data_IF_820756888725
#
_entry.id   IF_820756888725
#
_cell.length_a   1.000
_cell.length_b   1.000
_cell.length_c   1.000
_cell.angle_alpha   90.00
_cell.angle_beta   90.00
_cell.angle_gamma   90.00
#
_symmetry.space_group_name_H-M   'P 1'
#
loop_
_entity.id
_entity.type
_entity.pdbx_description
1 polymer ?
#
# COMPACT_ATOMS: atom_id res chain seq x y z
N UNK A 1 -23.85 41.37 46.32
CA UNK A 1 -22.60 41.61 45.94
C UNK A 1 -22.03 40.11 44.53
N UNK A 2 -22.12 40.25 43.69
CA UNK A 2 -21.88 39.44 42.68
C UNK A 2 -20.71 39.00 42.02
N UNK A 3 -19.59 38.08 42.23
CA UNK A 3 -18.93 37.76 42.39
C UNK A 3 -18.37 36.91 40.76
N UNK A 4 -17.43 37.77 39.64
CA UNK A 4 -17.70 36.79 38.45
C UNK A 4 -16.20 36.27 38.74
N UNK A 5 -16.17 34.96 38.33
CA UNK A 5 -14.86 34.34 38.20
C UNK A 5 -13.68 35.22 37.46
N UNK A 6 -12.67 34.93 37.80
CA UNK A 6 -11.55 35.43 36.80
C UNK A 6 -11.10 34.76 36.15
N UNK A 7 -11.19 34.48 34.91
CA UNK A 7 -10.54 34.08 34.19
C UNK A 7 -8.62 33.83 34.19
N UNK A 8 -8.25 32.63 34.62
CA UNK A 8 -6.86 32.20 34.76
C UNK A 8 -5.73 32.70 33.60
N UNK A 9 -4.98 33.58 34.14
CA UNK A 9 -3.94 34.50 33.34
C UNK A 9 -2.52 32.95 32.62
N UNK A 10 -1.98 33.56 31.82
CA UNK A 10 -1.01 32.72 31.10
C UNK A 10 -0.19 31.75 31.59
N UNK A 11 0.35 32.49 32.90
CA UNK A 11 1.13 32.25 33.83
C UNK A 11 0.60 31.28 34.98
N UNK A 12 -0.14 31.58 34.94
CA UNK A 12 -1.43 30.10 36.09
C UNK A 12 -1.88 29.33 35.47
N UNK A 13 -1.99 29.22 34.35
CA UNK A 13 -2.12 27.96 33.41
C UNK A 13 -1.01 27.46 32.74
N UNK A 14 0.49 27.88 32.68
CA UNK A 14 1.54 27.18 32.86
C UNK A 14 1.99 26.65 33.93
N UNK A 15 1.47 27.33 35.18
CA UNK A 15 1.55 26.49 36.26
C UNK A 15 0.42 25.36 36.55
N UNK A 16 -0.64 25.46 36.39
CA UNK A 16 -1.17 24.28 36.49
C UNK A 16 -1.27 23.40 35.48
N UNK A 17 -0.35 23.56 34.35
CA UNK A 17 -0.16 22.21 33.31
C UNK A 17 1.18 21.46 33.69
N UNK A 18 2.54 22.43 34.56
CA UNK A 18 3.04 21.70 35.64
C UNK A 18 3.12 20.59 36.41
N UNK A 19 1.68 20.87 36.99
CA UNK A 19 1.41 19.85 38.42
C UNK A 19 0.40 19.19 37.45
N UNK A 20 -0.46 18.92 36.53
CA UNK A 20 -0.93 18.03 36.19
C UNK A 20 -0.09 16.95 35.68
N UNK A 21 -0.29 15.25 36.16
CA UNK A 21 0.27 14.02 35.86
C UNK A 21 0.52 14.24 34.03
N UNK A 22 1.85 14.29 33.82
CA UNK A 22 2.07 13.39 32.12
C UNK A 22 1.47 13.04 31.54
N UNK A 23 0.51 13.03 30.38
CA UNK A 23 -0.75 11.96 29.73
C UNK A 23 0.24 10.71 29.72
N UNK A 24 -0.37 9.66 30.38
CA UNK A 24 0.72 8.63 29.69
C UNK A 24 0.86 8.48 28.01
N UNK A 25 1.48 8.51 27.60
CA UNK A 25 2.15 8.14 26.41
C UNK A 25 1.12 7.08 25.71
N UNK A 26 0.15 7.12 24.96
CA UNK A 26 -0.83 5.92 24.63
C UNK A 26 -1.07 6.63 23.09
N UNK A 27 -0.13 6.34 22.53
CA UNK A 27 0.34 5.90 21.19
C UNK A 27 1.36 4.93 20.67
N UNK A 28 0.40 3.53 20.09
CA UNK A 28 0.90 2.35 19.89
C UNK A 28 0.83 2.28 18.64
N UNK A 29 2.12 2.54 17.89
CA UNK A 29 1.83 2.50 16.23
C UNK A 29 1.56 1.00 15.83
N UNK A 30 1.90 0.06 16.59
CA UNK A 30 1.12 -1.76 16.10
C UNK A 30 -0.53 -1.58 15.98
N UNK A 31 -1.45 -0.53 16.18
CA UNK A 31 -2.51 -0.60 15.98
C UNK A 31 -3.02 0.13 14.91
N UNK A 32 -2.08 1.02 14.00
CA UNK A 32 -2.17 1.63 13.12
C UNK A 32 -2.24 0.87 11.82
N UNK A 33 -0.97 -0.20 11.48
CA UNK A 33 -1.00 -1.13 10.68
C UNK A 33 -2.04 -2.18 10.89
N UNK A 34 -2.70 -2.49 12.00
CA UNK A 34 -4.19 -3.23 12.23
C UNK A 34 -5.12 -1.85 11.83
N UNK A 35 -4.57 -0.78 11.58
CA UNK A 35 -6.03 0.25 11.15
C UNK A 35 -6.28 0.49 9.51
N UNK A 36 -4.83 -0.43 8.84
CA UNK A 36 -4.79 -0.61 7.61
C UNK A 36 -5.59 -1.63 7.32
N UNK A 37 -5.26 -2.66 7.86
CA UNK A 37 -5.62 -4.01 7.62
C UNK A 37 -6.86 -4.31 8.23
N UNK A 38 -7.25 -3.73 9.13
CA UNK A 38 -8.71 -3.42 9.60
C UNK A 38 -9.65 -2.40 8.74
N UNK A 39 -8.73 -1.37 7.94
CA UNK A 39 -9.99 -0.29 7.14
C UNK A 39 -10.07 -1.38 5.90
N UNK A 40 -9.26 -1.90 5.30
CA UNK A 40 -9.31 -3.25 4.64
C UNK A 40 -10.24 -4.50 5.01
N UNK A 41 -10.67 -4.29 6.27
CA UNK A 41 -11.77 -5.57 7.33
C UNK A 41 -12.51 -4.89 7.20
N UNK A 42 -12.78 -3.70 8.12
CA UNK A 42 -13.94 -2.78 8.33
C UNK A 42 -15.23 -2.55 7.48
N UNK A 43 -14.77 -2.37 6.42
CA UNK A 43 -15.42 -2.23 5.28
C UNK A 43 -16.05 -3.72 4.81
N UNK A 44 -15.76 -4.84 5.12
CA UNK A 44 -16.56 -5.79 5.38
C UNK A 44 -17.57 -6.28 6.91
N UNK A 45 -17.34 -5.67 8.02
CA UNK A 45 -18.12 -5.68 9.18
C UNK A 45 -18.68 -4.40 9.90
N UNK A 46 -19.21 -3.59 9.04
CA UNK A 46 -20.10 -2.85 9.71
C UNK A 46 -22.01 -3.35 9.56
N UNK A 47 -22.50 -4.25 10.22
CA UNK A 47 -22.89 -4.07 11.38
C UNK A 47 -23.04 -5.12 12.11
N UNK A 48 -23.44 -4.90 13.24
CA UNK A 48 -23.80 -5.17 14.55
C UNK A 48 -22.87 -5.54 15.70
N UNK A 49 -22.64 -5.20 16.31
CA UNK A 49 -21.75 -5.39 18.24
C UNK A 49 -23.56 -5.64 18.90
N UNK A 50 -23.84 -7.10 19.85
CA UNK A 50 -24.12 -6.74 20.69
C UNK A 50 -23.64 -7.18 21.70
N UNK A 51 -23.73 -6.76 22.71
CA UNK A 51 -23.41 -6.72 24.26
C UNK A 51 -22.94 -8.16 24.89
N UNK A 52 -21.91 -8.17 25.66
CA UNK A 52 -21.58 -8.36 26.27
C UNK A 52 -22.64 -9.69 27.50
N UNK A 53 -22.71 -10.98 27.33
CA UNK A 53 -22.80 -11.90 28.69
C UNK A 53 -22.19 -13.32 28.72
N UNK A 54 -22.21 -14.18 29.47
CA UNK A 54 -21.11 -14.73 30.33
C UNK A 54 -20.75 -16.39 29.99
N UNK A 55 -20.12 -17.00 30.43
CA UNK A 55 -19.07 -18.11 30.24
C UNK A 55 -20.33 -19.47 30.51
N UNK A 56 -19.43 -20.64 29.75
CA UNK A 56 -19.65 -21.79 30.27
C UNK A 56 -20.15 -22.97 29.15
N UNK A 57 -18.91 -23.60 28.71
CA UNK A 57 -19.01 -25.14 28.64
C UNK A 57 -18.08 -25.44 27.23
N UNK A 58 -17.75 -26.92 27.80
CA UNK A 58 -16.20 -27.10 27.14
C UNK A 58 -17.36 -28.51 26.27
N UNK A 59 -16.77 -28.73 25.27
CA UNK A 59 -16.34 -30.02 24.94
C UNK A 59 -15.32 -30.89 24.19
N UNK A 60 -15.01 -31.89 24.55
CA UNK A 60 -13.66 -32.83 24.16
C UNK A 60 -13.69 -34.02 23.13
N UNK A 61 -12.53 -34.37 22.75
CA UNK A 61 -12.63 -35.36 21.88
C UNK A 61 -11.92 -35.07 20.02
N UNK A 62 -11.05 -35.47 19.65
CA UNK A 62 -10.22 -36.70 19.83
C UNK A 62 -9.15 -36.10 18.38
N UNK A 63 -7.74 -36.64 19.22
CA UNK A 63 -7.15 -36.70 18.40
C UNK A 63 -6.74 -37.85 17.35
N UNK A 64 -6.79 -37.52 16.01
CA UNK A 64 -6.08 -38.79 15.15
C UNK A 64 -4.91 -37.88 14.32
N UNK A 65 -4.43 -39.05 14.66
CA UNK A 65 -2.82 -39.12 14.14
C UNK A 65 -2.44 -39.29 12.19
N UNK A 66 -1.84 -38.33 11.57
CA UNK A 66 -1.90 -39.06 10.23
C UNK A 66 -0.50 -38.79 10.00
N UNK A 67 0.45 -40.22 9.78
CA UNK A 67 1.76 -41.09 9.27
C UNK A 67 1.93 -39.88 8.51
N UNK A 68 2.40 -38.91 7.94
CA UNK A 68 3.18 -38.71 6.55
C UNK A 68 4.60 -39.77 6.09
N UNK A 69 4.22 -40.62 5.06
CA UNK A 69 5.41 -40.94 4.60
C UNK A 69 5.92 -40.30 3.55
N UNK A 70 7.38 -40.07 3.43
CA UNK A 70 8.32 -39.47 2.21
C UNK A 70 8.35 -40.29 1.08
N UNK A 71 8.75 -39.61 -0.47
CA UNK A 71 9.38 -39.65 -1.40
C UNK A 71 9.87 -39.15 -2.02
N UNK A 72 11.26 -39.63 -2.00
CA UNK A 72 12.10 -37.96 -3.19
C UNK A 72 12.17 -38.88 -4.55
N UNK A 73 12.13 -37.88 -5.68
CA UNK A 73 12.73 -37.67 -6.94
C UNK A 73 12.52 -36.46 -7.32
N UNK A 74 13.64 -35.84 -8.09
CA UNK A 74 14.89 -36.10 -8.42
C UNK A 74 14.94 -34.73 -9.84
N UNK A 75 16.70 -34.23 -9.42
CA UNK A 75 17.03 -33.19 -10.38
C UNK A 75 16.80 -33.38 -12.01
N UNK A 76 16.62 -32.06 -12.09
CA UNK A 76 16.77 -31.56 -13.84
C UNK A 76 17.64 -30.59 -13.97
N UNK A 77 18.89 -30.63 -14.16
CA UNK A 77 19.52 -29.32 -14.92
C UNK A 77 19.29 -29.07 -16.38
N UNK A 78 18.74 -28.11 -16.84
CA UNK A 78 19.46 -27.62 -18.23
C UNK A 78 19.85 -25.85 -18.17
N UNK A 79 21.16 -26.45 -18.64
CA UNK A 79 22.11 -25.22 -18.95
C UNK A 79 21.71 -25.04 -20.62
N UNK A 80 21.53 -23.49 -20.71
CA UNK A 80 21.86 -23.28 -22.43
C UNK A 80 22.98 -22.13 -22.15
N UNK A 81 23.48 -22.96 -23.13
CA UNK A 81 25.07 -21.96 -23.24
C UNK A 81 24.38 -20.85 -24.58
N UNK A 82 24.51 -20.12 -24.23
CA UNK A 82 24.92 -18.77 -25.83
C UNK A 82 26.45 -18.24 -25.80
N UNK A 83 27.22 -18.53 -26.50
CA UNK A 83 28.62 -17.85 -26.90
C UNK A 83 28.21 -17.77 -27.59
N UNK A 84 28.08 -15.96 -28.35
CA UNK A 84 29.33 -15.38 -29.61
C UNK A 84 29.75 -14.12 -29.23
N UNK A 85 31.08 -14.50 -29.46
CA UNK A 85 32.37 -13.43 -29.45
C UNK A 85 32.23 -12.19 -30.30
N UNK A 86 32.58 -11.00 -29.82
CA UNK A 86 32.81 -9.43 -30.90
C UNK A 86 33.33 -8.60 -29.94
N UNK A 87 34.48 -8.78 -29.43
CA UNK A 87 35.36 -7.98 -28.65
C UNK A 87 35.72 -6.53 -29.42
N UNK A 88 36.21 -5.37 -28.90
CA UNK A 88 36.58 -4.58 -29.25
C UNK A 88 36.90 -3.67 -28.22
N UNK A 89 37.66 -3.89 -27.14
CA UNK A 89 38.73 -2.74 -26.47
C UNK A 89 39.74 -2.31 -27.25
N UNK A 90 39.81 -0.52 -27.32
CA UNK A 90 40.73 -0.26 -26.46
C UNK A 90 40.94 0.74 -25.20
N UNK A 91 42.31 0.54 -24.44
CA UNK A 91 41.88 1.18 -23.34
C UNK A 91 43.24 2.18 -23.69
N UNK A 92 43.99 3.07 -22.77
CA UNK A 92 43.48 4.11 -21.70
C UNK A 92 44.37 5.46 -21.89
N UNK A 93 44.66 6.57 -21.60
CA UNK A 93 44.75 7.79 -21.56
C UNK A 93 44.97 9.54 -21.40
N UNK A 94 44.88 9.75 -20.39
CA UNK A 94 45.71 11.35 -20.57
C UNK A 94 44.13 12.20 -19.77
N UNK A 95 44.55 12.54 -18.63
CA UNK A 95 44.08 13.70 -18.13
C UNK A 95 45.45 14.44 -17.70
N UNK A 96 45.84 15.66 -17.23
CA UNK A 96 44.90 16.89 -17.65
C UNK A 96 45.35 18.39 -17.80
N UNK A 97 44.46 19.41 -18.54
CA UNK A 97 44.77 20.50 -18.54
C UNK A 97 43.96 21.34 -19.46
N UNK A 98 43.11 23.07 -18.77
CA UNK A 98 43.43 24.23 -19.02
C UNK A 98 41.86 23.99 -20.16
N UNK A 99 40.80 25.00 -20.14
CA UNK A 99 41.59 26.31 -19.41
C UNK A 99 39.97 27.21 -18.98
N UNK A 100 39.80 27.56 -18.07
CA UNK A 100 38.88 28.45 -17.17
C UNK A 100 38.95 29.67 -18.08
N UNK A 101 37.57 30.17 -18.46
CA UNK A 101 37.46 31.42 -18.95
C UNK A 101 36.20 32.06 -18.25
N UNK A 102 36.34 33.09 -18.03
CA UNK A 102 34.74 33.74 -17.07
C UNK A 102 34.03 34.72 -18.04
N UNK A 103 32.49 34.44 -17.20
CA UNK A 103 31.61 35.84 -17.57
C UNK A 103 31.00 35.44 -19.15
N UNK A 104 29.82 35.25 -18.90
CA UNK A 104 28.66 35.98 -19.29
C UNK A 104 27.52 36.11 -18.92
N UNK A 105 26.90 37.21 -18.13
CA UNK A 105 25.90 37.37 -17.02
C UNK A 105 24.48 37.07 -18.13
N UNK A 106 23.90 35.63 -18.35
CA UNK A 106 22.44 35.66 -18.69
C UNK A 106 21.37 36.04 -17.45
N UNK A 107 20.91 36.54 -17.16
CA UNK A 107 19.86 37.36 -16.83
C UNK A 107 19.05 35.99 -16.39
N UNK A 108 18.90 35.81 -14.97
CA UNK A 108 17.84 35.46 -14.47
C UNK A 108 16.29 35.69 -15.09
N UNK A 109 15.89 34.92 -15.87
CA UNK A 109 14.90 34.66 -16.90
C UNK A 109 14.70 33.39 -16.73
N UNK A 110 13.47 33.23 -15.56
CA UNK A 110 12.46 32.05 -15.68
C UNK A 110 13.20 30.91 -15.18
N UNK A 111 13.71 30.58 -13.72
CA UNK A 111 14.06 29.22 -13.22
C UNK A 111 13.21 28.85 -13.25
N UNK A 112 12.43 28.17 -13.47
CA UNK A 112 11.33 27.19 -13.56
C UNK A 112 11.95 26.67 -12.06
N UNK A 113 11.36 26.17 -10.80
CA UNK A 113 11.72 25.37 -10.04
C UNK A 113 12.69 23.92 -10.22
N UNK A 114 13.59 23.85 -10.52
CA UNK A 114 13.95 22.45 -10.89
C UNK A 114 13.95 20.98 -10.14
N UNK A 115 12.71 20.25 -10.83
CA UNK A 115 11.90 19.34 -10.87
C UNK A 115 12.58 18.62 -9.62
N UNK A 116 12.50 18.39 -8.68
CA UNK A 116 12.71 17.11 -7.71
C UNK A 116 13.09 15.73 -8.12
N UNK A 117 13.82 14.85 -7.78
CA UNK A 117 14.22 13.82 -8.56
C UNK A 117 13.17 12.76 -7.99
N UNK A 118 11.88 12.93 -7.39
CA UNK A 118 10.68 12.33 -7.19
C UNK A 118 9.88 12.88 -7.88
N UNK A 119 9.92 13.97 -8.54
CA UNK A 119 8.56 14.62 -9.41
C UNK A 119 9.29 14.06 -10.69
N UNK A 120 10.00 14.00 -11.02
CA UNK A 120 10.81 13.75 -12.22
C UNK A 120 10.39 11.98 -12.21
N UNK A 121 10.60 11.56 -10.96
CA UNK A 121 10.47 9.42 -11.35
C UNK A 121 8.97 9.58 -11.51
N UNK A 122 8.06 10.17 -10.81
CA UNK A 122 6.73 9.65 -10.49
C UNK A 122 6.35 10.26 -11.97
N UNK A 123 6.54 11.50 -12.51
CA UNK A 123 6.60 11.66 -14.32
C UNK A 123 6.43 11.20 -15.05
N UNK A 124 7.80 10.00 -15.05
CA UNK A 124 8.09 9.35 -15.96
C UNK A 124 7.41 7.91 -15.66
N UNK A 125 7.04 7.39 -14.31
CA UNK A 125 5.91 6.26 -14.24
C UNK A 125 4.41 6.57 -14.57
N UNK A 126 4.49 7.80 -14.77
CA UNK A 126 2.79 8.46 -14.61
C UNK A 126 2.80 8.59 -16.73
N UNK A 127 3.77 8.92 -17.16
CA UNK A 127 3.96 8.50 -18.81
C UNK A 127 3.72 7.10 -19.01
N UNK A 128 4.42 6.28 -18.52
CA UNK A 128 4.37 4.96 -18.63
C UNK A 128 3.23 4.09 -18.51
N UNK A 129 2.52 4.97 -17.41
CA UNK A 129 1.11 4.27 -17.28
C UNK A 129 0.20 4.59 -18.05
N UNK A 130 -0.11 5.83 -18.49
CA UNK A 130 -0.92 6.91 -19.48
C UNK A 130 -0.46 5.81 -20.87
N UNK A 131 0.61 5.45 -21.18
CA UNK A 131 0.76 5.08 -22.48
C UNK A 131 0.21 3.38 -22.29
N UNK A 132 -0.25 2.81 -21.46
CA UNK A 132 -0.65 1.45 -21.58
C UNK A 132 -1.97 1.57 -22.35
N UNK A 133 -2.06 0.38 -22.76
CA UNK A 133 -3.71 0.06 -23.16
C UNK A 133 -5.17 0.17 -22.50
N UNK A 134 -6.22 0.78 -22.84
CA UNK A 134 -7.11 0.53 -21.58
C UNK A 134 -7.65 -0.73 -21.97
N UNK A 135 -7.97 -1.07 -20.87
CA UNK A 135 -8.82 -2.47 -21.21
C UNK A 135 -9.86 -2.44 -21.45
N UNK A 136 -11.30 -3.10 -21.95
CA UNK A 136 -12.14 -2.78 -21.79
C UNK A 136 -12.73 -3.64 -21.08
N UNK A 137 -13.66 -3.11 -19.61
CA UNK A 137 -13.96 -4.00 -18.42
C UNK A 137 -15.83 -3.58 -18.74
N UNK A 138 -16.16 -4.78 -18.13
CA UNK A 138 -17.71 -4.88 -18.39
C UNK A 138 -18.39 -4.54 -16.74
N UNK A 139 -19.75 -4.39 -16.46
CA UNK A 139 -20.10 -4.22 -14.89
C UNK A 139 -20.69 -5.03 -14.48
N UNK A 140 -20.45 -6.39 -15.54
CA UNK A 140 -21.13 -7.89 -15.23
C UNK A 140 -19.44 -8.69 -14.89
N UNK A 141 -18.57 -8.35 -14.79
CA UNK A 141 -16.90 -8.74 -14.39
C UNK A 141 -16.43 -8.40 -13.19
N UNK A 142 -15.51 -9.01 -12.82
CA UNK A 142 -14.49 -8.99 -11.87
C UNK A 142 -12.62 -8.48 -12.41
N UNK A 143 -12.69 -7.47 -11.51
CA UNK A 143 -11.18 -7.44 -11.37
C UNK A 143 -10.51 -8.60 -10.40
N UNK A 144 -9.54 -8.80 -11.11
CA UNK A 144 -8.72 -9.96 -10.48
C UNK A 144 -7.44 -9.66 -10.05
N UNK A 145 -6.89 -9.44 -8.72
CA UNK A 145 -5.39 -9.38 -8.56
C UNK A 145 -4.69 -10.43 -7.86
N UNK A 146 -3.84 -11.11 -8.26
CA UNK A 146 -3.07 -12.12 -7.55
C UNK A 146 -1.75 -11.38 -6.57
N UNK A 147 -1.40 -11.48 -5.52
CA UNK A 147 0.27 -11.19 -4.84
C UNK A 147 0.34 -12.45 -3.73
N UNK A 148 1.59 -11.93 -3.52
CA UNK A 148 2.22 -12.51 -2.04
C UNK A 148 2.35 -11.06 -0.90
N UNK A 149 1.70 -11.88 -0.20
CA UNK A 149 2.07 -10.67 0.69
C UNK A 149 2.58 -11.52 1.84
N UNK A 150 3.58 -9.95 3.23
CA UNK A 150 3.45 -10.53 4.13
C UNK A 150 2.94 -8.86 5.16
N UNK A 151 2.47 -9.13 6.33
CA UNK A 151 2.09 -7.63 7.43
C UNK A 151 2.61 -8.12 8.73
N UNK A 152 3.12 -7.72 9.34
CA UNK A 152 3.32 -6.92 10.47
C UNK A 152 1.80 -7.47 11.45
N UNK A 153 1.93 -8.33 12.74
CA UNK A 153 0.74 -8.32 13.56
C UNK A 153 2.07 -8.48 15.25
N UNK A 154 1.20 -7.36 15.98
CA UNK A 154 0.95 -7.62 17.06
C UNK A 154 -0.28 -7.97 18.22
N UNK A 155 -0.08 -8.58 19.30
CA UNK A 155 -0.86 -9.17 19.87
C UNK A 155 -0.43 -8.57 21.79
N UNK A 156 -1.64 -8.37 22.69
CA UNK A 156 -1.35 -7.75 23.76
C UNK A 156 -0.46 -9.21 24.93
N UNK A 157 -0.58 -10.47 23.93
CA UNK A 157 0.42 -12.03 24.38
C UNK A 157 1.74 -11.43 23.77
N UNK A 158 1.87 -10.62 22.89
CA UNK A 158 3.28 -10.48 22.07
C UNK A 158 3.29 -9.06 21.40
N UNK A 159 3.67 -8.18 22.35
CA UNK A 159 3.38 -6.52 22.11
C UNK A 159 4.89 -6.55 21.03
N UNK A 160 5.56 -7.73 20.54
CA UNK A 160 7.08 -7.30 19.33
C UNK A 160 6.34 -7.34 17.93
N UNK A 161 6.26 -6.60 17.07
CA UNK A 161 5.81 -6.70 16.13
C UNK A 161 6.76 -7.91 15.30
N UNK A 162 5.71 -8.79 14.82
CA UNK A 162 6.23 -9.81 13.63
C UNK A 162 5.46 -9.53 12.36
N UNK A 163 6.25 -9.99 11.87
CA UNK A 163 5.90 -10.04 10.18
C UNK A 163 5.77 -11.68 10.35
N UNK A 164 4.43 -11.79 9.47
CA UNK A 164 4.18 -13.00 8.79
C UNK A 164 4.72 -13.67 8.13
N UNK A 165 4.77 -14.66 7.85
CA UNK A 165 5.39 -15.89 6.68
C UNK A 165 5.22 -15.12 5.35
N UNK A 166 5.59 -14.85 4.68
CA UNK A 166 4.88 -14.50 2.90
C UNK A 166 4.10 -15.37 2.40
N UNK A 167 2.82 -15.51 1.77
CA UNK A 167 1.79 -15.88 1.61
C UNK A 167 0.94 -15.46 0.32
N UNK A 168 0.33 -16.35 -0.40
CA UNK A 168 -0.24 -16.00 -1.44
C UNK A 168 -1.94 -15.32 -1.02
N UNK A 169 -2.40 -14.34 -1.64
CA UNK A 169 -3.48 -13.29 -2.00
C UNK A 169 -3.94 -13.11 -3.28
N UNK A 170 -5.10 -13.56 -3.37
CA UNK A 170 -5.74 -13.56 -4.88
C UNK A 170 -7.59 -12.75 -4.21
N UNK A 171 -7.81 -11.47 -4.96
CA UNK A 171 -9.19 -11.16 -4.72
C UNK A 171 -9.54 -10.96 -5.83
N UNK A 172 -11.07 -10.83 -5.86
CA UNK A 172 -11.58 -10.79 -7.16
C UNK A 172 -12.91 -9.32 -6.46
N UNK A 173 -12.61 -8.32 -7.33
CA UNK A 173 -13.92 -7.17 -7.10
C UNK A 173 -14.76 -7.13 -8.01
N UNK A 174 -16.43 -7.14 -7.49
CA UNK A 174 -16.91 -6.94 -8.61
C UNK A 174 -16.46 -5.09 -9.30
N UNK A 175 -16.65 -5.35 -10.64
CA UNK A 175 -15.74 -3.97 -11.76
C UNK A 175 -17.18 -2.67 -11.00
N UNK A 176 -18.89 -2.94 -10.97
CA UNK A 176 -19.65 -1.99 -10.50
C UNK A 176 -19.79 -2.20 -9.05
N UNK A 177 -19.50 -2.40 -8.17
CA UNK A 177 -19.94 -3.19 -6.57
C UNK A 177 -21.18 -3.77 -6.89
N UNK A 178 -22.05 -4.57 -7.99
CA UNK A 178 -23.84 -4.61 -7.32
C UNK A 178 -23.33 -6.30 -6.81
N UNK A 179 -22.46 -7.08 -7.42
CA UNK A 179 -22.36 -8.38 -6.49
C UNK A 179 -20.75 -8.50 -5.37
N UNK A 180 -21.02 -9.43 -4.66
CA UNK A 180 -20.50 -9.69 -3.67
C UNK A 180 -19.10 -10.18 -4.63
N UNK A 181 -17.15 -9.84 -4.12
CA UNK A 181 -16.36 -10.39 -4.30
C UNK A 181 -15.83 -11.46 -3.76
N UNK A 182 -14.73 -11.48 -3.81
CA UNK A 182 -13.95 -13.12 -3.37
C UNK A 182 -12.49 -12.35 -2.87
N UNK A 183 -12.41 -12.71 -1.34
CA UNK A 183 -10.28 -12.68 -1.28
C UNK A 183 -10.54 -14.36 -0.80
N UNK A 184 -9.39 -14.74 -1.36
CA UNK A 184 -8.54 -15.94 -1.15
C UNK A 184 -6.98 -15.70 -0.68
N UNK A 185 -7.04 -15.78 0.35
CA UNK A 185 -5.85 -15.81 1.69
C UNK A 185 -5.68 -17.34 1.91
N UNK A 186 -4.02 -17.60 2.33
CA UNK A 186 -3.76 -19.07 2.91
C UNK A 186 -4.72 -19.78 2.74
N UNK A 187 -5.24 -20.25 1.25
CA UNK A 187 -6.38 -21.32 1.30
C UNK A 187 -7.25 -21.19 1.73
N UNK A 188 -7.86 -20.07 2.36
CA UNK A 188 -9.19 -19.68 2.44
C UNK A 188 -9.88 -18.97 2.07
N UNK A 189 -11.28 -19.10 1.62
CA UNK A 189 -11.87 -18.48 0.63
C UNK A 189 -12.88 -17.49 1.73
N UNK A 190 -12.87 -16.01 1.58
CA UNK A 190 -13.72 -15.28 2.18
C UNK A 190 -14.52 -14.28 1.21
N UNK A 191 -16.15 -14.27 1.51
CA UNK A 191 -16.64 -13.67 0.46
C UNK A 191 -16.27 -12.10 1.13
N UNK A 192 -16.63 -10.94 0.00
CA UNK A 192 -16.36 -9.67 0.11
C UNK A 192 -17.71 -9.04 -0.33
N UNK A 193 -18.62 -8.84 0.77
CA UNK A 193 -20.21 -8.27 0.62
C UNK A 193 -20.07 -7.41 1.68
N UNK A 194 -21.30 -6.34 0.90
CA UNK A 194 -21.31 -5.24 2.00
C UNK A 194 -22.01 -5.93 3.49
N UNK A 195 -22.61 -6.64 3.60
CA UNK A 195 -23.47 -7.19 5.27
C UNK A 195 -22.81 -8.86 4.74
N UNK A 196 -22.53 -9.55 5.94
CA UNK A 196 -21.73 -10.58 6.30
C UNK A 196 -22.30 -11.02 7.41
N UNK A 197 -23.19 -12.43 8.06
CA UNK A 197 -23.79 -13.22 8.81
C UNK A 197 -22.43 -13.15 10.07
N UNK A 198 -22.67 -13.26 11.36
CA UNK A 198 -21.66 -14.02 12.08
C UNK A 198 -20.90 -15.51 11.76
N UNK A 199 -21.53 -15.91 10.65
CA UNK A 199 -20.19 -17.21 10.02
C UNK A 199 -19.52 -16.43 8.79
N UNK A 200 -19.57 -15.31 8.70
CA UNK A 200 -18.84 -14.62 7.70
C UNK A 200 -19.58 -14.66 5.96
N UNK A 201 -20.88 -15.55 6.17
CA UNK A 201 -21.18 -15.96 4.78
C UNK A 201 -22.44 -14.36 4.28
N UNK A 202 -21.89 -13.38 3.45
CA UNK A 202 -23.28 -12.95 2.41
C UNK A 202 -24.58 -13.58 3.04
N UNK A 203 -24.92 -12.00 3.65
CA UNK A 203 -26.72 -11.23 4.07
C UNK A 203 -27.28 -10.86 2.85
N UNK A 204 -26.55 -10.51 1.76
CA UNK A 204 -27.07 -9.49 0.81
C UNK A 204 -26.35 -10.15 -0.38
N UNK A 205 -27.01 -9.81 -1.59
CA UNK A 205 -25.98 -10.37 -2.94
C UNK A 205 -25.37 -8.86 -3.37
N UNK A 206 -25.14 -7.98 -2.86
CA UNK A 206 -24.81 -6.89 -3.32
C UNK A 206 -23.59 -6.92 -2.73
N UNK A 207 -22.28 -6.55 -3.26
CA UNK A 207 -20.60 -6.36 -3.35
C UNK A 207 -20.68 -4.58 -2.33
N UNK A 208 -20.47 -4.11 -3.00
CA UNK A 208 -19.91 -2.42 -2.65
C UNK A 208 -21.20 -1.47 -3.05
N UNK A 209 -22.27 -0.98 -2.87
CA UNK A 209 -23.41 -0.33 -3.37
C UNK A 209 -22.79 1.46 -2.83
N UNK A 210 -21.63 1.34 -2.31
CA UNK A 210 -21.23 2.83 -1.89
C UNK A 210 -19.58 3.50 -2.01
N UNK A 211 -19.03 3.13 -3.15
CA UNK A 211 -17.94 2.99 -3.56
C UNK A 211 -16.98 4.25 -2.92
N UNK A 212 -15.88 4.25 -1.94
CA UNK A 212 -15.03 5.48 -1.63
C UNK A 212 -13.79 5.30 -2.05
N UNK A 213 -13.00 6.24 -1.68
CA UNK A 213 -11.76 5.92 -1.91
C UNK A 213 -11.12 5.11 -0.94
N UNK A 214 -11.48 4.39 -0.16
CA UNK A 214 -11.02 3.44 0.76
C UNK A 214 -11.88 2.05 0.15
N UNK A 215 -13.01 1.97 -0.36
CA UNK A 215 -13.48 1.09 -1.12
C UNK A 215 -13.83 1.24 -2.21
N UNK A 216 -12.71 1.23 -3.27
CA UNK A 216 -13.08 1.62 -4.49
C UNK A 216 -13.76 0.17 -5.73
N UNK A 217 -14.54 0.69 -6.20
CA UNK A 217 -14.79 -0.34 -7.11
C UNK A 217 -13.84 0.41 -8.71
N UNK A 218 -13.77 -0.60 -9.62
CA UNK A 218 -13.37 0.22 -10.57
C UNK A 218 -14.33 1.10 -11.59
N UNK A 219 -15.18 1.38 -11.53
CA UNK A 219 -16.03 2.16 -11.76
C UNK A 219 -16.05 3.30 -11.16
N UNK A 220 -15.78 3.19 -9.56
CA UNK A 220 -15.53 4.72 -8.77
C UNK A 220 -14.25 5.09 -9.49
N UNK A 221 -12.82 4.53 -9.46
CA UNK A 221 -11.49 4.61 -9.60
C UNK A 221 -11.80 5.27 -11.39
N UNK A 222 -12.78 4.46 -12.24
CA UNK A 222 -12.67 5.35 -13.73
C UNK A 222 -13.24 6.43 -13.84
N UNK A 223 -14.28 6.94 -12.06
CA UNK A 223 -15.09 8.13 -12.07
C UNK A 223 -14.33 9.23 -11.63
N UNK A 224 -12.85 9.10 -11.37
CA UNK A 224 -11.92 10.11 -10.63
C UNK A 224 -11.44 11.23 -11.66
N UNK A 225 -10.92 12.19 -11.27
CA UNK A 225 -10.30 13.00 -11.81
C UNK A 225 -9.53 12.84 -12.50
N UNK A 226 -8.65 13.39 -13.61
CA UNK A 226 -7.70 12.39 -14.23
C UNK A 226 -6.36 14.53 -14.11
N UNK A 227 -7.12 14.89 -13.71
CA UNK A 227 -6.27 16.33 -12.80
C UNK A 227 -5.64 15.83 -11.92
N UNK A 228 -4.10 15.45 -11.73
CA UNK A 228 -3.64 15.51 -10.26
C UNK A 228 -3.88 16.71 -9.02
N UNK A 229 -4.36 17.76 -9.59
CA UNK A 229 -4.38 19.03 -8.61
C UNK A 229 -5.53 18.73 -7.89
N UNK A 230 -6.48 18.50 -8.85
CA UNK A 230 -8.14 18.26 -8.34
C UNK A 230 -8.21 17.02 -7.55
N UNK A 231 -7.17 15.76 -8.07
CA UNK A 231 -7.26 14.56 -7.92
C UNK A 231 -6.87 14.27 -6.05
N UNK A 232 -5.78 15.10 -6.06
CA UNK A 232 -5.15 15.36 -5.01
C UNK A 232 -6.17 15.99 -3.73
N UNK A 233 -6.26 16.89 -4.41
CA UNK A 233 -7.39 17.92 -2.93
C UNK A 233 -8.75 16.66 -2.77
N UNK A 234 -9.31 16.52 -4.04
CA UNK A 234 -10.01 15.49 -3.42
C UNK A 234 -9.82 14.62 -2.19
N UNK A 235 -8.61 13.46 -2.28
CA UNK A 235 -8.03 12.80 -1.70
C UNK A 235 -7.94 13.42 -0.16
N UNK A 236 -7.14 14.54 -0.11
CA UNK A 236 -7.18 15.19 1.14
C UNK A 236 -8.40 15.58 1.91
N UNK A 237 -9.64 15.68 0.66
CA UNK A 237 -10.73 16.17 1.67
C UNK A 237 -11.33 15.47 2.11
N UNK A 238 -11.74 13.73 1.30
CA UNK A 238 -12.44 12.65 1.95
C UNK A 238 -11.75 11.76 2.91
N UNK A 239 -10.53 12.16 2.93
CA UNK A 239 -9.60 11.39 4.03
C UNK A 239 -8.97 12.02 5.17
N UNK A 240 -9.93 12.94 5.20
CA UNK A 240 -9.45 14.28 6.64
C UNK A 240 -9.49 13.79 7.45
N UNK A 241 -8.71 13.40 8.34
CA UNK A 241 -9.05 12.79 9.85
C UNK A 241 -9.52 11.17 10.05
N UNK A 242 -9.18 10.70 8.76
CA UNK A 242 -8.84 8.96 8.79
C UNK A 242 -7.70 8.76 9.01
N UNK A 243 -6.59 8.77 8.96
CA UNK A 243 -5.23 8.41 9.14
C UNK A 243 -4.37 9.23 10.15
N UNK A 244 -3.10 9.23 10.26
CA UNK A 244 -2.08 9.10 11.53
C UNK A 244 -1.51 10.59 10.72
N UNK A 245 -1.87 11.81 10.28
CA UNK A 245 -1.71 12.53 9.00
C UNK A 245 -2.05 12.59 7.50
N UNK A 246 -2.52 13.98 7.57
CA UNK A 246 -3.14 14.28 6.19
C UNK A 246 -2.28 13.43 5.42
N UNK A 247 -1.06 14.34 5.21
CA UNK A 247 0.06 13.81 4.20
C UNK A 247 -0.01 12.43 3.64
N UNK A 248 0.71 11.94 5.52
CA UNK A 248 0.79 10.14 5.04
C UNK A 248 -0.48 9.33 4.36
N UNK A 249 -1.66 9.80 4.69
CA UNK A 249 -3.45 8.95 4.62
C UNK A 249 -3.19 9.37 3.05
N UNK A 250 -3.12 10.93 2.55
CA UNK A 250 -3.19 10.77 1.12
C UNK A 250 -2.12 9.93 0.83
N UNK A 251 -1.20 9.73 0.68
CA UNK A 251 -0.29 8.56 0.28
C UNK A 251 -0.67 7.09 0.31
N UNK A 252 -0.77 6.49 1.76
CA UNK A 252 -1.44 5.43 1.82
C UNK A 252 -2.81 5.00 0.89
N UNK A 253 -3.66 6.10 1.17
CA UNK A 253 -4.51 6.01 0.19
C UNK A 253 -4.38 6.04 -1.37
N UNK A 254 -3.34 6.51 -2.12
CA UNK A 254 -3.03 6.58 -3.43
C UNK A 254 -2.67 5.09 -3.67
N UNK A 255 -1.38 4.37 -2.54
CA UNK A 255 -0.65 3.70 -2.97
C UNK A 255 -1.87 2.39 -2.70
N UNK A 256 -3.37 2.25 -1.82
CA UNK A 256 -3.82 1.35 -2.42
C UNK A 256 -5.07 1.24 -3.22
N UNK A 257 -4.80 2.47 -4.18
CA UNK A 257 -5.84 2.99 -5.30
C UNK A 257 -5.03 1.90 -6.30
N UNK A 258 -3.75 1.98 -6.43
CA UNK A 258 -2.69 1.30 -7.40
C UNK A 258 -2.52 -0.28 -6.95
N UNK A 259 -2.45 -0.69 -5.39
CA UNK A 259 -2.24 -1.77 -5.36
C UNK A 259 -3.27 -2.86 -5.44
N UNK A 260 -4.52 -2.62 -5.57
CA UNK A 260 -5.57 -4.02 -5.72
C UNK A 260 -6.51 -3.77 -6.43
N UNK A 261 -6.46 -3.11 -7.56
CA UNK A 261 -7.03 -2.71 -8.61
C UNK A 261 -6.59 -2.42 -10.03
N UNK A 262 -7.23 -2.45 -11.34
CA UNK A 262 -6.62 -2.44 -12.02
C UNK A 262 -7.40 -0.78 -13.19
N UNK A 263 -6.47 0.08 -11.79
CA UNK A 263 -7.27 1.41 -12.58
C UNK A 263 -6.97 1.41 -14.02
N UNK A 264 -7.53 2.17 -14.61
CA UNK A 264 -7.92 3.38 -15.79
C UNK A 264 -6.49 3.51 -16.16
N UNK A 265 -5.60 3.88 -17.22
CA UNK A 265 -4.55 4.29 -17.32
C UNK A 265 -4.34 5.70 -16.84
N UNK A 266 -5.05 6.42 -17.60
CA UNK A 266 -5.07 7.87 -17.15
C UNK A 266 -5.67 8.14 -15.66
N UNK A 267 -6.39 7.27 -15.02
CA UNK A 267 -6.12 7.44 -13.57
C UNK A 267 -4.91 7.06 -12.77
N UNK A 268 -4.25 5.80 -13.28
CA UNK A 268 -3.24 5.88 -13.02
C UNK A 268 -2.17 6.94 -13.16
N UNK A 269 -2.39 7.26 -13.87
CA UNK A 269 -0.75 8.21 -14.28
C UNK A 269 -1.23 9.72 -13.46
N UNK A 270 -2.81 10.12 -13.60
CA UNK A 270 -3.40 10.92 -12.47
C UNK A 270 -2.55 10.86 -10.94
N UNK A 271 -2.98 9.34 -10.45
CA UNK A 271 -2.69 9.30 -8.86
C UNK A 271 -1.07 9.56 -8.81
N UNK A 272 0.11 9.01 -9.56
CA UNK A 272 1.42 9.09 -9.71
C UNK A 272 1.74 10.46 -9.78
N UNK A 273 1.00 11.58 -10.59
CA UNK A 273 1.76 12.48 -10.46
C UNK A 273 1.10 13.20 -9.22
N UNK A 274 -0.84 13.28 -8.75
CA UNK A 274 -0.52 13.63 -7.58
C UNK A 274 0.37 13.37 -6.06
N UNK A 275 0.76 12.16 -5.96
CA UNK A 275 2.00 11.86 -5.39
C UNK A 275 2.91 12.34 -5.31
N UNK A 276 3.60 12.99 -5.99
CA UNK A 276 4.76 14.08 -6.72
C UNK A 276 4.20 15.72 -5.81
N UNK A 277 2.86 15.57 -5.17
CA UNK A 277 2.73 17.08 -4.85
C UNK A 277 2.25 16.71 -3.55
N UNK A 278 2.89 15.55 -2.64
CA UNK A 278 2.61 15.17 -1.33
C UNK A 278 3.72 15.53 -1.14
N UNK A 279 3.86 16.80 0.56
CA UNK A 279 4.94 16.99 1.47
C UNK A 279 5.54 15.54 2.10
N UNK A 280 7.10 15.51 1.94
CA UNK A 280 8.37 14.47 2.33
C UNK A 280 8.01 13.28 1.60
N UNK A 281 7.58 12.94 0.16
CA UNK A 281 8.05 12.00 -0.85
C UNK A 281 9.09 11.78 -1.16
N UNK A 282 9.93 11.03 -0.96
CA UNK A 282 10.97 10.91 -1.51
C UNK A 282 11.20 9.63 -2.59
N UNK A 283 12.72 9.51 -3.06
CA UNK A 283 13.01 7.98 -3.83
C UNK A 283 13.83 7.57 -3.15
N UNK A 284 14.00 5.94 -2.83
CA UNK A 284 14.68 4.72 -2.40
C UNK A 284 15.29 4.10 -3.55
N UNK A 285 16.31 4.04 -3.83
CA UNK A 285 17.78 4.02 -5.10
C UNK A 285 17.51 2.36 -5.34
N UNK A 286 17.34 1.75 -4.30
CA UNK A 286 16.87 0.08 -4.31
C UNK A 286 16.07 0.02 -3.16
N UNK A 287 14.76 -0.76 -3.69
CA UNK A 287 13.95 -1.53 -2.77
C UNK A 287 13.51 -3.15 -3.15
N UNK A 288 12.94 -3.84 -2.40
CA UNK A 288 12.90 -5.55 -2.89
C UNK A 288 11.56 -5.79 -2.26
N UNK A 289 10.52 -6.50 -3.08
CA UNK A 289 9.34 -6.85 -2.92
C UNK A 289 9.15 -8.07 -2.44
N UNK A 290 7.96 -8.71 -1.72
CA UNK A 290 7.72 -9.75 -1.43
C UNK A 290 8.05 -11.19 -2.31
N UNK A 291 8.34 -10.68 -3.58
CA UNK A 291 8.46 -11.73 -4.89
C UNK A 291 10.53 -12.15 -5.09
N UNK A 292 10.89 -11.19 -4.01
CA UNK A 292 12.88 -10.88 -4.31
C UNK A 292 12.97 -10.41 -5.55
N UNK A 293 12.17 -9.09 -5.85
CA UNK A 293 12.54 -8.66 -7.38
C UNK A 293 12.60 -7.02 -6.68
N UNK A 294 13.81 -6.55 -7.27
CA UNK A 294 14.26 -5.30 -6.95
C UNK A 294 13.87 -4.18 -7.54
N UNK A 295 13.83 -3.10 -6.78
CA UNK A 295 13.29 -1.91 -7.65
C UNK A 295 13.36 -0.33 -7.37
N UNK A 296 13.30 0.14 -7.70
CA UNK A 296 13.29 1.69 -7.22
C UNK A 296 12.17 2.08 -6.88
N UNK A 297 11.84 2.94 -5.53
CA UNK A 297 11.04 3.29 -4.78
C UNK A 297 10.70 4.50 -4.30
N UNK A 298 9.05 4.86 -4.61
CA UNK A 298 9.06 6.60 -3.73
C UNK A 298 8.51 6.34 -2.49
N UNK A 299 8.89 6.65 -1.90
CA UNK A 299 8.53 6.70 -0.36
C UNK A 299 8.51 7.90 0.87
N UNK A 300 7.47 7.96 1.60
CA UNK A 300 6.98 8.31 2.82
C UNK A 300 7.56 8.06 4.31
N UNK A 301 7.95 8.62 4.89
CA UNK A 301 8.49 8.66 6.39
C UNK A 301 7.29 8.97 7.00
N UNK A 302 6.48 8.56 8.15
CA UNK A 302 5.78 8.53 9.16
C UNK A 302 5.82 7.84 10.30
N UNK A 303 6.42 8.86 11.39
CA UNK A 303 6.34 8.44 12.92
C UNK A 303 7.14 7.17 13.02
N UNK A 304 8.47 7.23 12.82
CA UNK A 304 9.21 6.22 12.38
C UNK A 304 9.31 5.08 11.83
N UNK A 305 8.52 4.96 10.69
CA UNK A 305 8.10 3.73 9.77
C UNK A 305 8.50 4.61 8.15
N UNK A 306 8.43 3.85 7.24
CA UNK A 306 8.85 4.18 5.70
C UNK A 306 7.96 3.40 5.27
N UNK A 307 6.99 3.83 4.46
CA UNK A 307 6.11 3.29 3.76
C UNK A 307 6.69 3.46 1.91
N UNK A 308 6.64 2.70 1.34
CA UNK A 308 7.65 2.21 0.06
C UNK A 308 6.67 1.73 -0.78
N UNK A 309 6.78 2.43 -2.15
CA UNK A 309 6.32 1.78 -3.43
C UNK A 309 7.06 1.77 -3.96
N UNK A 310 7.49 0.41 -4.76
CA UNK A 310 7.96 0.03 -5.32
C UNK A 310 7.84 -0.52 -6.84
N UNK A 311 8.92 -0.06 -7.95
CA UNK A 311 8.53 -0.15 -9.32
C UNK A 311 10.06 -0.84 -10.23
N UNK A 312 9.67 -1.59 -11.00
CA UNK A 312 10.84 -2.37 -11.49
C UNK A 312 11.47 -0.75 -12.54
N UNK A 313 12.84 -1.06 -12.46
CA UNK A 313 13.52 -0.39 -12.88
C UNK A 313 13.03 0.28 -14.22
N UNK A 314 13.39 -0.81 -15.13
CA UNK A 314 13.24 -0.55 -16.41
C UNK A 314 11.69 -0.39 -17.19
N UNK A 315 10.66 -0.68 -16.41
CA UNK A 315 9.62 -0.86 -17.38
C UNK A 315 8.58 0.13 -16.38
N UNK A 316 8.88 0.49 -15.11
CA UNK A 316 8.41 1.30 -14.41
C UNK A 316 6.99 0.56 -13.63
N UNK A 317 7.01 -0.50 -14.11
CA UNK A 317 5.53 -1.20 -13.40
C UNK A 317 5.65 -1.06 -12.02
N UNK A 318 4.67 -0.81 -11.23
CA UNK A 318 4.34 -1.15 -9.83
C UNK A 318 4.20 -2.41 -9.84
N UNK A 319 5.80 -2.76 -8.48
CA UNK A 319 5.67 -4.31 -8.53
C UNK A 319 5.07 -4.50 -6.98
N UNK A 320 4.96 -3.66 -5.68
CA UNK A 320 4.62 -3.79 -4.74
C UNK A 320 4.96 -2.94 -3.91
N UNK A 321 4.43 -3.40 -2.68
CA UNK A 321 4.94 -2.51 -1.78
C UNK A 321 5.61 -2.72 0.24
N UNK A 322 6.35 -1.85 0.63
CA UNK A 322 7.25 -2.44 2.00
C UNK A 322 7.09 -1.30 2.67
N UNK A 323 6.73 -1.89 3.92
CA UNK A 323 6.80 -0.98 4.75
C UNK A 323 8.46 -1.41 6.09
N UNK A 324 8.99 -0.42 6.20
CA UNK A 324 10.26 -0.23 7.02
C UNK A 324 10.54 0.37 8.02
N UNK A 325 10.94 -0.11 9.10
CA UNK A 325 11.17 0.96 10.26
C UNK A 325 12.68 1.61 9.89
N UNK A 326 12.70 2.56 10.23
CA UNK A 326 13.49 3.71 10.34
C UNK A 326 14.21 4.14 11.88
N UNK A 327 13.92 3.81 12.52
CA UNK A 327 13.94 4.00 13.57
C UNK A 327 13.67 2.70 15.09
N UNK A 328 14.48 2.95 15.70
CA UNK A 328 14.28 1.78 16.54
C UNK A 328 13.08 2.42 17.86
N UNK A 329 12.13 1.27 18.17
CA UNK A 329 10.92 1.66 18.88
C UNK A 329 10.61 0.40 19.55
N UNK A 330 10.22 0.37 21.38
CA UNK A 330 10.15 -0.50 21.80
C UNK A 330 9.24 -1.43 21.33
N UNK A 331 8.76 -1.79 20.14
CA UNK A 331 8.40 -3.14 19.55
C UNK A 331 8.64 -3.07 18.35
N UNK A 332 9.60 -2.69 17.75
CA UNK A 332 10.01 -2.59 16.39
C UNK A 332 11.46 -2.40 16.49
N UNK A 333 12.81 -2.86 15.36
CA UNK A 333 13.98 -2.54 15.42
C UNK A 333 13.80 -1.50 13.96
N UNK A 334 14.99 -0.93 14.02
CA UNK A 334 15.24 -0.52 12.94
C UNK A 334 16.01 -1.37 11.47
N UNK A 335 15.26 -0.50 10.36
CA UNK A 335 15.63 -2.05 9.35
C UNK A 335 14.52 -3.16 9.58
N UNK A 336 13.90 -2.98 10.49
CA UNK A 336 12.37 -4.27 10.45
C UNK A 336 11.79 -4.03 9.30
N UNK A 337 10.94 -5.06 8.30
CA UNK A 337 10.30 -4.97 8.08
C UNK A 337 8.71 -5.41 8.52
N UNK A 338 7.79 -4.21 8.07
CA UNK A 338 6.65 -4.25 8.72
C UNK A 338 5.36 -4.57 8.07
N UNK A 339 5.58 -4.65 6.91
CA UNK A 339 4.69 -4.62 5.65
C UNK A 339 5.34 -5.17 4.35
N UNK A 340 5.43 -6.36 3.51
CA UNK A 340 5.85 -6.63 1.97
C UNK A 340 4.48 -6.71 1.29
N UNK A 341 4.73 -6.80 0.18
CA UNK A 341 3.78 -6.93 -1.20
C UNK A 341 4.56 -6.93 -2.62
N UNK A 342 4.01 -8.37 -3.37
CA UNK A 342 4.44 -8.30 -4.62
C UNK A 342 2.85 -8.39 -5.13
N UNK A 343 3.17 -7.96 -6.55
CA UNK A 343 1.71 -8.29 -7.37
C UNK A 343 2.29 -9.00 -8.55
N UNK A 344 1.60 -9.91 -8.60
CA UNK A 344 2.20 -11.14 -9.66
C UNK A 344 1.46 -10.90 -10.91
N UNK A 345 -0.27 -10.30 -10.63
CA UNK A 345 -0.93 -10.73 -11.64
C UNK A 345 -1.96 -9.75 -11.77
N UNK A 346 -2.53 -9.13 -12.12
CA UNK A 346 -3.74 -8.42 -12.87
C UNK A 346 -4.44 -8.54 -13.87
N UNK A 347 -6.13 -8.71 -13.16
CA UNK A 347 -6.63 -8.71 -14.88
C UNK A 347 -8.09 -8.35 -14.95
N UNK A 348 -9.04 -9.17 -15.41
CA UNK A 348 -10.59 -9.46 -15.97
C UNK A 348 -10.97 -10.53 -15.63
N UNK A 349 -11.57 -11.04 -15.10
CA UNK A 349 -12.15 -12.48 -14.65
C UNK A 349 -13.89 -12.60 -14.99
N UNK A 350 -14.56 -13.61 -15.76
CA UNK A 350 -16.30 -13.69 -15.65
C UNK A 350 -16.93 -13.57 -14.41
N UNK A 351 -16.02 -14.68 -13.70
CA UNK A 351 -16.22 -15.04 -11.85
C UNK A 351 -14.87 -14.79 -11.11
N UNK A 352 -15.84 -14.96 -9.99
CA UNK A 352 -14.94 -15.17 -8.91
C UNK A 352 -14.21 -16.30 -8.66
N UNK A 353 -12.95 -16.41 -8.41
CA UNK A 353 -12.40 -18.10 -8.26
C UNK A 353 -11.37 -18.62 -9.53
N UNK A 354 -11.92 -17.87 -10.59
CA UNK A 354 -10.69 -18.05 -12.10
C UNK A 354 -9.62 -17.42 -11.97
N UNK A 355 -8.81 -17.25 -13.10
CA UNK A 355 -7.92 -17.06 -12.91
C UNK A 355 -7.70 -15.95 -14.90
N UNK A 356 -7.31 -15.03 -14.62
CA UNK A 356 -7.57 -14.03 -16.34
C UNK A 356 -6.73 -15.25 -16.97
N UNK A 357 -7.61 -16.10 -18.32
CA UNK A 357 -7.00 -16.56 -19.52
C UNK A 357 -5.45 -15.17 -19.88
N UNK A 358 -4.62 -16.12 -20.17
CA UNK A 358 -3.36 -15.63 -20.81
C UNK A 358 -4.33 -15.31 -22.14
N UNK A 359 -4.13 -13.72 -22.43
CA UNK A 359 -4.31 -13.43 -23.61
C UNK A 359 -3.02 -13.56 -24.47
N UNK A 360 -3.01 -14.47 -24.89
CA UNK A 360 -1.17 -14.65 -25.86
C UNK A 360 -1.50 -13.19 -27.35
#
# INVERSE_FOLDING_TARGET
MSTTPSRPTPAEREEIARLLPVPADRDRPGRHHQALKDQLLREFRQDTAPAAAPAGAKPRFGARRLTIAAVPLAAGALAVTLATNGGLDPGPGADPKAAVAPGSDRKAQDARPEATPVAVLLDRIATVAAAKPARAVRDDQYVYVSSTVAWSSQSDADPVMRLDTPHSRKVWLSVDGSRPGLLRERGQDVPLADEVDKSGRPVTSVGNPAPTLNSPTYRYLASLPTDPDVLLKKIYDETRGQGPGPDQEAFVTIGDLLREQLAPPKVSAALYKAAAGIPGVTVVGDAVDAAGRHGVAVARVHNGERTEWIFDRNTLEFLGERGVMVEDKPWATSGQITATTAILSRGVTDKTGETPGHTG
#
